data_IF_493766780947
#
_entry.id   IF_493766780947
#
_cell.length_a   1.000
_cell.length_b   1.000
_cell.length_c   1.000
_cell.angle_alpha   90.00
_cell.angle_beta   90.00
_cell.angle_gamma   90.00
#
_symmetry.space_group_name_H-M   'P 1'
#
loop_
_entity.id
_entity.type
_entity.pdbx_description
1 polymer ?
#
# COMPACT_ATOMS: atom_id res chain seq x y z
N UNK A 1 -23.22 71.41 -15.91
CA UNK A 1 -21.76 72.60 -15.03
C UNK A 1 -20.52 71.79 -15.37
N UNK A 2 -19.35 71.93 -15.25
CA UNK A 2 -18.54 71.97 -14.73
C UNK A 2 -17.73 70.61 -13.98
N UNK A 3 -16.75 69.30 -14.67
CA UNK A 3 -15.54 69.07 -14.32
C UNK A 3 -14.63 70.14 -14.08
N UNK A 4 -13.66 70.05 -13.47
CA UNK A 4 -12.47 68.44 -13.17
C UNK A 4 -12.05 68.28 -11.92
N UNK A 5 -10.97 68.45 -11.22
CA UNK A 5 -9.41 68.52 -11.94
C UNK A 5 -8.15 67.41 -10.79
N UNK A 6 -7.90 66.72 -11.44
CA UNK A 6 -6.11 65.64 -11.57
C UNK A 6 -5.43 65.67 -10.14
N UNK A 7 -4.77 64.30 -9.85
CA UNK A 7 -3.62 63.99 -10.09
C UNK A 7 -3.07 65.34 -8.96
N UNK A 8 -2.08 64.68 -7.67
CA UNK A 8 -0.58 64.79 -8.10
C UNK A 8 0.06 63.88 -7.01
N UNK A 9 1.09 63.53 -6.87
CA UNK A 9 2.21 62.85 -5.83
C UNK A 9 3.24 63.83 -6.07
N UNK A 10 4.33 64.86 -5.37
CA UNK A 10 5.52 63.83 -5.53
C UNK A 10 6.16 63.65 -4.26
N UNK A 11 7.51 62.93 -4.52
CA UNK A 11 8.39 63.26 -3.17
C UNK A 11 8.93 64.23 -2.06
N UNK A 12 9.82 63.54 -1.53
CA UNK A 12 10.65 64.63 -0.91
C UNK A 12 11.95 63.63 -0.35
N UNK A 13 13.00 63.69 -0.90
CA UNK A 13 14.24 63.28 -0.06
C UNK A 13 14.65 64.09 0.97
N UNK A 14 15.39 63.15 1.58
CA UNK A 14 16.89 63.67 2.74
C UNK A 14 18.17 63.00 3.32
N UNK A 15 18.76 62.71 2.85
CA UNK A 15 20.12 61.90 3.80
C UNK A 15 20.00 62.02 5.10
N UNK A 16 21.07 60.82 5.31
CA UNK A 16 22.20 61.02 6.18
C UNK A 16 22.74 60.05 6.38
N UNK A 17 24.79 60.25 6.87
CA UNK A 17 25.49 59.00 6.89
C UNK A 17 25.93 58.31 7.58
N UNK A 18 26.11 57.21 8.12
CA UNK A 18 27.40 56.50 8.87
C UNK A 18 27.05 55.17 8.43
N UNK A 19 28.34 54.09 8.29
CA UNK A 19 29.70 54.37 8.36
C UNK A 19 29.80 54.24 10.05
N UNK A 20 30.29 53.08 10.65
CA UNK A 20 31.49 51.93 10.12
C UNK A 20 31.57 50.86 11.32
N UNK A 21 32.19 49.60 10.82
CA UNK A 21 33.00 49.43 9.84
C UNK A 21 32.81 47.53 10.30
N UNK A 22 32.73 46.43 9.58
CA UNK A 22 33.46 44.84 10.15
C UNK A 22 34.84 45.01 10.41
N UNK A 23 34.61 44.03 11.29
CA UNK A 23 36.60 43.24 10.85
C UNK A 23 36.11 41.56 10.76
N UNK A 24 37.04 40.89 10.48
CA UNK A 24 37.30 39.30 9.90
C UNK A 24 38.50 38.97 9.95
N UNK A 25 38.86 37.86 10.96
CA UNK A 25 39.20 36.63 10.47
C UNK A 25 39.33 35.72 11.54
N UNK A 26 39.22 34.43 11.60
CA UNK A 26 39.76 33.26 11.49
C UNK A 26 41.00 33.13 13.08
N UNK A 27 40.44 31.86 13.48
CA UNK A 27 41.18 30.68 13.73
C UNK A 27 39.96 29.47 14.63
N UNK A 28 41.12 28.13 14.52
CA UNK A 28 40.24 26.85 14.85
C UNK A 28 41.18 26.54 16.63
N UNK A 29 39.97 25.91 17.13
CA UNK A 29 40.30 25.09 18.39
C UNK A 29 39.29 24.25 18.85
N UNK A 30 39.92 23.18 19.08
CA UNK A 30 39.08 22.00 20.01
C UNK A 30 38.54 21.96 20.99
N UNK A 31 37.24 21.89 21.49
CA UNK A 31 36.43 21.37 22.76
C UNK A 31 35.22 20.70 22.84
N UNK A 32 34.99 19.69 23.49
CA UNK A 32 33.80 19.18 23.12
C UNK A 32 32.97 19.49 24.62
N UNK A 33 31.60 19.68 24.61
CA UNK A 33 30.80 20.02 25.54
C UNK A 33 29.63 19.01 25.35
N UNK A 34 29.17 18.28 26.50
CA UNK A 34 27.80 17.66 26.78
C UNK A 34 26.96 18.94 25.83
N UNK A 35 25.97 18.32 25.54
CA UNK A 35 24.18 18.52 25.36
C UNK A 35 23.58 17.03 25.58
N UNK A 36 22.62 16.28 26.39
CA UNK A 36 22.32 17.39 27.80
C UNK A 36 20.55 17.26 27.76
N UNK A 37 20.66 15.96 28.73
CA UNK A 37 19.16 15.41 28.65
C UNK A 37 18.05 16.34 28.84
N UNK A 38 17.25 17.01 28.50
CA UNK A 38 16.40 17.55 28.66
C UNK A 38 14.68 16.63 28.63
N UNK A 39 14.81 16.11 29.64
CA UNK A 39 13.91 15.00 29.51
C UNK A 39 12.84 15.84 30.27
N UNK A 40 11.80 16.02 29.20
CA UNK A 40 10.78 16.81 29.14
C UNK A 40 9.57 15.91 29.44
N UNK A 41 8.81 16.05 30.65
CA UNK A 41 7.71 14.77 30.21
C UNK A 41 6.44 15.40 29.80
N UNK A 42 6.35 14.81 28.10
CA UNK A 42 4.71 14.34 27.93
C UNK A 42 3.68 13.31 28.18
N UNK A 43 3.51 13.17 29.63
CA UNK A 43 3.09 12.22 29.96
C UNK A 43 1.53 12.55 29.77
N UNK A 44 1.04 12.18 28.32
CA UNK A 44 -0.10 11.66 27.60
C UNK A 44 -0.52 10.76 28.67
N UNK A 45 -2.23 11.43 28.58
CA UNK A 45 -3.13 10.03 29.60
C UNK A 45 -2.80 8.73 28.65
N UNK A 46 -2.47 7.43 29.19
CA UNK A 46 -2.05 6.13 28.18
C UNK A 46 -3.55 5.39 28.18
N UNK A 47 -4.86 6.15 28.73
CA UNK A 47 -6.05 5.85 28.37
C UNK A 47 -6.51 6.00 26.74
N UNK A 48 -5.91 6.80 26.47
CA UNK A 48 -6.46 7.82 24.83
C UNK A 48 -5.51 7.53 24.01
N UNK A 49 -4.51 6.64 23.94
CA UNK A 49 -3.76 5.83 23.06
C UNK A 49 -4.19 5.30 22.11
N UNK A 50 -4.50 5.51 21.05
CA UNK A 50 -5.48 4.42 19.87
C UNK A 50 -4.35 3.59 19.11
N UNK A 51 -4.93 2.01 19.27
CA UNK A 51 -4.18 1.21 18.52
C UNK A 51 -2.84 1.51 17.61
N UNK A 52 -2.87 2.00 16.91
CA UNK A 52 -2.18 2.52 16.19
C UNK A 52 -0.76 3.34 16.53
N UNK A 53 -0.86 4.40 17.61
CA UNK A 53 -0.29 5.37 17.66
C UNK A 53 0.33 4.46 18.81
N UNK A 54 -0.36 3.36 19.49
CA UNK A 54 0.33 2.31 20.05
C UNK A 54 1.39 2.11 19.81
N UNK A 55 0.98 0.88 18.52
CA UNK A 55 1.82 -0.28 17.57
C UNK A 55 3.02 0.72 17.42
N UNK A 56 2.89 2.20 16.70
CA UNK A 56 4.10 2.74 16.33
C UNK A 56 5.04 3.05 17.47
N UNK A 57 4.66 3.30 18.15
CA UNK A 57 5.69 3.13 19.93
C UNK A 57 6.28 2.36 20.05
N UNK A 58 5.16 1.51 20.18
CA UNK A 58 6.09 -0.36 20.62
C UNK A 58 7.33 -0.44 19.79
N UNK A 59 6.83 -0.25 18.21
CA UNK A 59 7.55 -0.61 16.94
C UNK A 59 8.94 0.03 16.82
N UNK A 60 8.77 1.56 17.53
CA UNK A 60 10.23 2.06 17.33
C UNK A 60 11.38 2.25 18.47
N UNK A 61 10.20 1.59 19.59
CA UNK A 61 10.94 1.07 20.67
C UNK A 61 11.45 -0.35 20.90
N UNK A 62 11.42 -1.08 19.37
CA UNK A 62 11.17 -3.00 19.04
C UNK A 62 12.89 -2.57 18.14
N UNK A 63 13.92 -2.34 18.66
CA UNK A 63 15.65 -2.65 18.02
C UNK A 63 15.68 -3.86 19.22
N UNK A 64 16.04 -5.10 18.31
CA UNK A 64 16.29 -6.21 18.70
C UNK A 64 17.54 -6.12 19.59
N UNK A 65 17.52 -6.89 20.77
CA UNK A 65 19.12 -6.71 21.51
C UNK A 65 20.40 -6.73 20.73
N UNK A 66 20.81 -6.44 20.83
CA UNK A 66 22.43 -6.77 20.04
C UNK A 66 23.24 -7.94 20.71
N UNK A 67 23.13 -9.12 20.24
CA UNK A 67 23.90 -10.23 20.63
C UNK A 67 25.28 -9.85 20.00
N UNK A 68 26.26 -9.95 20.99
CA UNK A 68 27.65 -9.72 20.56
C UNK A 68 27.82 -11.01 19.83
N UNK A 69 28.88 -11.21 18.98
CA UNK A 69 29.57 -11.90 18.32
C UNK A 69 28.71 -13.38 17.76
N UNK A 70 27.08 -13.12 18.01
CA UNK A 70 26.49 -14.44 17.28
C UNK A 70 26.27 -14.28 15.79
N UNK A 71 27.14 -14.02 14.91
CA UNK A 71 27.38 -13.87 13.47
C UNK A 71 27.88 -15.16 13.45
N UNK A 72 26.65 -16.41 13.57
CA UNK A 72 26.66 -17.34 13.00
C UNK A 72 26.05 -17.56 12.23
N UNK A 73 26.21 -18.32 10.79
CA UNK A 73 25.43 -18.13 9.09
C UNK A 73 24.84 -19.35 9.78
N UNK A 74 23.43 -19.35 8.80
CA UNK A 74 22.47 -19.93 9.47
C UNK A 74 21.58 -19.22 10.40
N UNK A 75 20.04 -19.09 9.55
CA UNK A 75 19.42 -18.02 10.49
C UNK A 75 17.97 -17.44 9.29
N UNK A 76 17.03 -17.70 9.96
CA UNK A 76 15.38 -17.29 9.13
C UNK A 76 15.20 -16.04 9.38
N UNK A 77 15.05 -15.29 8.14
CA UNK A 77 13.68 -13.85 8.11
C UNK A 77 12.70 -14.43 7.60
N UNK A 78 11.54 -13.76 8.33
CA UNK A 78 10.42 -14.54 7.66
C UNK A 78 9.10 -13.07 7.16
N UNK A 79 9.27 -13.13 6.10
CA UNK A 79 8.04 -12.23 5.85
C UNK A 79 6.21 -13.03 6.14
N UNK A 80 5.63 -12.08 6.71
CA UNK A 80 4.35 -12.94 6.88
C UNK A 80 3.36 -11.76 6.09
N UNK A 81 3.50 -12.52 5.04
CA UNK A 81 2.00 -12.07 3.99
C UNK A 81 0.79 -12.22 4.56
N UNK A 82 0.11 -11.02 4.29
CA UNK A 82 -1.22 -10.50 5.02
C UNK A 82 -2.51 -11.01 3.88
N UNK A 83 -3.44 -11.35 4.27
CA UNK A 83 -4.55 -11.31 3.44
C UNK A 83 -5.09 -10.79 2.51
N UNK A 84 -4.43 -9.22 2.79
CA UNK A 84 -4.34 -7.82 1.99
C UNK A 84 -2.91 -7.52 1.10
N UNK A 85 -2.21 -8.51 1.10
CA UNK A 85 -0.84 -8.27 0.61
C UNK A 85 -0.82 -9.88 -0.17
N UNK A 86 -1.34 -10.21 -1.12
CA UNK A 86 -0.98 -11.36 -2.11
C UNK A 86 -0.31 -11.30 -3.36
N UNK A 87 0.58 -10.54 -3.21
CA UNK A 87 1.57 -10.02 -3.94
C UNK A 87 3.24 -10.20 -4.50
N UNK A 88 3.76 -10.66 -4.94
CA UNK A 88 5.78 -10.29 -4.80
C UNK A 88 5.58 -8.78 -5.50
N UNK A 89 4.91 -8.41 -6.48
CA UNK A 89 5.54 -7.10 -6.93
C UNK A 89 5.46 -5.96 -6.17
N UNK A 90 6.36 -4.69 -5.63
CA UNK A 90 6.03 -3.86 -5.29
C UNK A 90 5.52 -4.11 -3.65
N UNK A 91 5.96 -4.53 -2.74
CA UNK A 91 5.37 -5.54 -1.76
C UNK A 91 6.38 -4.76 -1.01
N UNK A 92 6.22 -3.97 0.01
CA UNK A 92 7.69 -3.01 1.29
C UNK A 92 7.95 -4.61 1.84
N UNK A 93 6.98 -4.83 2.74
CA UNK A 93 7.51 -6.12 3.68
C UNK A 93 8.46 -7.10 3.08
N UNK A 94 8.08 -7.65 1.98
CA UNK A 94 8.91 -8.31 0.79
C UNK A 94 9.91 -7.97 0.92
N UNK A 95 10.06 -6.78 0.61
CA UNK A 95 11.30 -6.25 0.14
C UNK A 95 12.54 -5.97 1.12
N UNK A 96 12.03 -5.93 2.16
CA UNK A 96 12.75 -5.40 3.34
C UNK A 96 13.40 -7.18 4.05
N UNK A 97 12.44 -7.71 3.95
CA UNK A 97 12.94 -9.16 4.07
C UNK A 97 13.81 -9.87 3.04
N UNK A 98 13.41 -9.82 2.17
CA UNK A 98 14.65 -10.35 0.79
C UNK A 98 15.56 -9.89 0.92
N UNK A 99 16.27 -8.35 0.85
CA UNK A 99 16.97 -7.41 1.58
C UNK A 99 18.01 -8.05 2.83
N UNK A 100 17.28 -8.35 3.61
CA UNK A 100 17.49 -8.80 4.77
C UNK A 100 18.03 -9.86 4.47
N UNK A 101 17.60 -10.50 3.91
CA UNK A 101 17.53 -11.98 4.06
C UNK A 101 19.10 -12.13 3.54
N UNK A 102 19.54 -11.66 2.55
CA UNK A 102 20.44 -11.48 1.54
C UNK A 102 21.92 -10.74 1.92
N UNK A 103 21.45 -9.63 2.27
CA UNK A 103 22.59 -9.02 3.32
C UNK A 103 22.99 -9.84 4.63
N UNK A 104 22.66 -10.56 5.05
CA UNK A 104 22.98 -11.51 6.54
C UNK A 104 22.91 -12.70 5.91
N UNK A 105 23.34 -12.99 4.95
CA UNK A 105 23.35 -14.67 4.39
C UNK A 105 22.28 -15.92 4.77
N UNK A 106 21.46 -15.39 5.04
CA UNK A 106 19.89 -15.89 5.45
C UNK A 106 19.16 -16.49 4.66
N UNK A 107 17.95 -17.16 5.23
CA UNK A 107 17.03 -17.89 4.12
C UNK A 107 15.85 -17.12 4.82
N UNK A 108 15.12 -16.79 3.51
CA UNK A 108 13.50 -16.19 3.38
C UNK A 108 12.49 -17.31 3.81
N UNK A 109 11.89 -17.38 4.63
CA UNK A 109 10.68 -18.17 4.84
C UNK A 109 9.23 -17.25 3.98
N UNK A 110 8.07 -17.57 3.31
CA UNK A 110 6.87 -17.09 3.63
C UNK A 110 5.88 -17.30 4.87
N UNK A 111 5.66 -16.80 5.50
CA UNK A 111 4.09 -17.12 6.36
C UNK A 111 2.86 -16.78 5.75
N UNK A 112 2.00 -17.61 5.94
CA UNK A 112 0.47 -17.28 5.88
C UNK A 112 -0.24 -17.68 7.35
N UNK A 113 -1.41 -16.96 7.06
CA UNK A 113 -2.16 -17.51 8.84
C UNK A 113 -3.72 -17.48 8.00
N UNK A 114 -4.09 -18.63 7.99
CA UNK A 114 -5.46 -18.85 7.99
C UNK A 114 -6.58 -18.85 9.31
N UNK A 115 -7.31 -17.97 9.44
CA UNK A 115 -8.07 -18.04 10.80
C UNK A 115 -9.40 -18.59 10.84
N UNK A 116 -10.18 -18.98 10.58
CA UNK A 116 -11.88 -19.61 10.15
C UNK A 116 -12.67 -18.37 11.50
N UNK A 117 -12.15 -18.92 12.57
CA UNK A 117 -12.73 -17.58 13.27
C UNK A 117 -12.51 -16.21 13.84
N UNK A 118 -11.57 -15.82 13.03
CA UNK A 118 -11.24 -14.55 12.61
C UNK A 118 -12.54 -13.91 11.20
N UNK A 119 -12.01 -15.05 10.27
CA UNK A 119 -12.62 -14.95 9.23
C UNK A 119 -14.52 -14.78 9.65
N UNK A 120 -15.27 -15.64 10.59
CA UNK A 120 -16.44 -15.23 10.76
C UNK A 120 -16.56 -14.05 11.86
N UNK A 121 -15.85 -13.62 12.58
CA UNK A 121 -15.86 -12.50 12.88
C UNK A 121 -15.64 -11.25 12.42
N UNK A 122 -15.57 -11.44 10.86
CA UNK A 122 -15.13 -9.97 9.85
C UNK A 122 -16.14 -10.70 8.94
N UNK A 123 -17.10 -10.81 9.01
CA UNK A 123 -18.16 -11.55 7.93
C UNK A 123 -17.27 -12.00 6.91
N UNK A 124 -16.63 -12.48 6.67
CA UNK A 124 -15.36 -12.90 5.68
C UNK A 124 -16.76 -13.74 4.70
N UNK A 125 -17.05 -13.75 3.41
CA UNK A 125 -17.75 -14.63 2.44
C UNK A 125 -16.78 -15.81 1.73
N UNK A 126 -17.24 -17.04 1.70
CA UNK A 126 -16.52 -18.03 1.42
C UNK A 126 -15.62 -17.90 -0.29
N UNK A 127 -16.72 -16.94 -1.06
CA UNK A 127 -16.21 -16.38 -2.36
C UNK A 127 -15.02 -15.80 -2.00
N UNK A 128 -14.62 -14.71 -0.99
CA UNK A 128 -13.36 -13.72 -0.98
C UNK A 128 -12.18 -15.43 -0.12
N UNK A 129 -12.42 -16.06 0.33
CA UNK A 129 -11.95 -17.08 1.29
C UNK A 129 -11.02 -17.78 -0.34
N UNK A 130 -12.19 -18.57 -0.80
CA UNK A 130 -11.77 -18.80 -2.13
C UNK A 130 -10.53 -18.15 -2.89
N UNK A 131 -10.80 -17.12 -3.23
CA UNK A 131 -10.68 -16.38 -4.12
C UNK A 131 -8.51 -16.07 -3.27
N UNK A 132 -8.66 -16.14 -1.95
CA UNK A 132 -7.51 -15.95 -1.71
C UNK A 132 -6.67 -16.75 -1.29
N UNK A 133 -7.39 -18.21 -1.36
CA UNK A 133 -6.09 -19.57 -1.37
C UNK A 133 -6.19 -19.89 -3.23
N UNK A 134 -6.53 -19.61 -4.04
CA UNK A 134 -6.24 -20.04 -5.35
C UNK A 134 -5.34 -18.72 -5.79
N UNK A 135 -5.23 -17.56 -5.16
CA UNK A 135 -4.12 -16.64 -5.30
C UNK A 135 -2.70 -17.38 -4.41
N UNK A 136 -2.86 -17.28 -2.70
CA UNK A 136 -1.66 -18.59 -2.54
C UNK A 136 -1.19 -19.28 -3.01
N UNK A 137 -2.14 -20.40 -4.10
CA UNK A 137 -1.43 -21.22 -4.81
C UNK A 137 -0.65 -20.90 -6.36
N UNK A 138 -1.30 -19.91 -6.67
CA UNK A 138 -0.05 -19.07 -7.87
C UNK A 138 0.91 -18.62 -7.08
N UNK A 139 0.82 -17.94 -5.97
CA UNK A 139 1.95 -17.84 -5.12
C UNK A 139 2.87 -18.16 -4.44
N UNK A 140 2.76 -19.20 -4.02
CA UNK A 140 3.56 -20.59 -3.94
C UNK A 140 4.28 -21.28 -4.88
N UNK A 141 3.79 -21.29 -6.51
CA UNK A 141 4.00 -21.73 -6.97
C UNK A 141 5.55 -20.63 -8.08
N UNK A 142 5.17 -19.83 -7.58
CA UNK A 142 6.17 -18.30 -8.13
C UNK A 142 7.23 -18.54 -7.14
N UNK A 143 7.07 -18.52 -5.74
CA UNK A 143 7.67 -18.78 -4.76
C UNK A 143 8.78 -19.77 -4.74
N UNK A 144 8.41 -20.72 -5.13
CA UNK A 144 9.00 -22.19 -5.26
C UNK A 144 10.44 -22.14 -6.66
N UNK A 145 10.07 -21.33 -7.41
CA UNK A 145 11.03 -20.73 -8.42
C UNK A 145 12.31 -20.13 -8.34
N UNK A 146 12.07 -19.34 -6.68
CA UNK A 146 12.86 -18.62 -6.23
C UNK A 146 13.69 -19.18 -4.92
N UNK A 147 13.21 -20.67 -4.92
CA UNK A 147 13.25 -21.39 -3.93
C UNK A 147 13.33 -20.90 -2.27
N UNK A 148 12.32 -19.86 -2.08
CA UNK A 148 11.75 -19.74 -1.22
C UNK A 148 10.02 -20.68 -1.19
N UNK A 149 10.32 -21.04 0.12
CA UNK A 149 8.83 -21.80 1.00
C UNK A 149 7.76 -20.52 0.92
N UNK A 150 6.50 -21.36 1.08
CA UNK A 150 5.80 -20.54 2.16
C UNK A 150 4.79 -21.62 2.67
N UNK A 151 4.66 -21.07 3.91
CA UNK A 151 4.13 -22.57 5.25
C UNK A 151 2.65 -21.78 5.45
N UNK A 152 1.64 -22.30 4.88
CA UNK A 152 0.44 -21.53 5.63
C UNK A 152 0.00 -22.63 7.01
N UNK A 153 -0.51 -21.68 7.88
CA UNK A 153 -1.04 -22.48 9.16
C UNK A 153 -2.29 -22.32 9.54
N UNK A 154 -3.20 -22.94 9.70
CA UNK A 154 -4.91 -22.86 10.24
C UNK A 154 -4.85 -22.29 11.16
N UNK A 155 -5.12 -21.33 12.48
CA UNK A 155 -4.81 -21.06 13.68
C UNK A 155 -6.50 -20.44 14.15
N UNK A 156 -7.27 -20.96 14.53
CA UNK A 156 -8.21 -21.56 15.44
C UNK A 156 -8.31 -21.55 16.76
N UNK A 157 -8.53 -21.11 18.25
CA UNK A 157 -9.36 -19.35 17.80
C UNK A 157 -8.43 -18.58 17.78
N UNK A 158 -8.71 -17.38 17.26
CA UNK A 158 -8.20 -16.39 16.81
C UNK A 158 -7.39 -15.94 17.18
N UNK A 159 -7.36 -15.54 18.67
CA UNK A 159 -6.46 -14.61 19.93
C UNK A 159 -5.15 -15.73 20.18
N UNK A 160 -4.92 -16.86 19.67
CA UNK A 160 -3.86 -17.63 19.56
C UNK A 160 -2.76 -17.73 18.27
N UNK A 161 -3.29 -16.70 17.21
CA UNK A 161 -2.07 -16.05 16.58
C UNK A 161 -1.02 -15.63 16.85
N UNK A 162 -0.65 -14.67 17.77
CA UNK A 162 0.16 -14.21 18.23
C UNK A 162 1.20 -15.13 19.16
N UNK A 163 0.51 -16.36 19.69
CA UNK A 163 1.43 -17.19 20.28
C UNK A 163 1.88 -17.82 19.30
N UNK A 164 0.86 -18.34 18.13
CA UNK A 164 1.23 -19.74 16.98
C UNK A 164 2.39 -19.06 16.14
N UNK A 165 2.26 -17.89 15.86
CA UNK A 165 3.71 -17.24 14.81
C UNK A 165 5.04 -17.31 15.91
N UNK A 166 5.14 -16.65 17.22
CA UNK A 166 6.18 -16.45 17.74
C UNK A 166 7.00 -18.18 18.01
N UNK A 167 5.85 -19.09 18.24
CA UNK A 167 6.35 -20.66 18.40
C UNK A 167 6.54 -21.23 17.06
N UNK A 168 6.23 -20.88 16.36
CA UNK A 168 6.83 -20.82 14.47
C UNK A 168 8.07 -20.43 14.69
N UNK A 169 8.11 -19.06 14.43
CA UNK A 169 9.26 -18.44 14.22
C UNK A 169 10.45 -18.94 15.27
N UNK A 170 10.21 -19.34 16.19
CA UNK A 170 11.45 -19.81 17.72
C UNK A 170 11.67 -21.35 16.79
N UNK A 171 10.33 -22.28 16.47
CA UNK A 171 10.81 -23.58 15.74
C UNK A 171 12.03 -23.42 14.63
N UNK A 172 11.90 -22.11 13.57
CA UNK A 172 12.56 -22.23 12.33
C UNK A 172 13.84 -21.46 12.78
N UNK A 173 14.48 -21.18 13.79
CA UNK A 173 15.44 -20.03 13.96
C UNK A 173 15.22 -18.98 13.41
N UNK A 174 13.87 -18.49 13.59
CA UNK A 174 13.86 -17.17 12.67
C UNK A 174 14.36 -15.79 13.71
N UNK A 175 15.15 -15.14 12.96
CA UNK A 175 15.73 -13.87 13.69
C UNK A 175 14.99 -12.53 13.99
N UNK A 176 14.35 -12.89 12.19
CA UNK A 176 13.25 -11.50 12.29
C UNK A 176 12.37 -11.94 11.36
N UNK A 177 10.96 -10.77 11.60
CA UNK A 177 9.98 -10.64 11.03
C UNK A 177 9.62 -9.74 9.89
N UNK A 178 9.21 -9.70 8.99
CA UNK A 178 8.45 -8.47 8.53
C UNK A 178 7.02 -8.68 8.39
N UNK A 179 5.99 -7.51 7.99
CA UNK A 179 4.74 -7.56 7.74
C UNK A 179 4.46 -6.60 7.20
N UNK A 180 3.09 -5.93 6.78
CA UNK A 180 3.10 -5.16 5.97
C UNK A 180 1.71 -4.83 7.41
N UNK A 181 1.43 -3.11 7.82
CA UNK A 181 0.57 -2.72 8.88
C UNK A 181 -0.86 -3.11 7.75
N UNK A 182 -1.59 -3.97 8.77
CA UNK A 182 -3.24 -3.41 8.75
C UNK A 182 -3.58 -2.46 9.64
N UNK A 183 -4.46 -1.66 9.00
CA UNK A 183 -5.25 -0.66 9.77
C UNK A 183 -6.09 -0.84 10.83
N UNK A 184 -6.75 -2.21 11.08
CA UNK A 184 -8.08 -2.48 11.53
C UNK A 184 -7.68 -2.81 13.00
N UNK A 185 -8.41 -2.69 13.50
CA UNK A 185 -8.64 -2.68 15.35
C UNK A 185 -8.05 -3.81 15.99
N UNK A 186 -8.63 -4.82 15.36
CA UNK A 186 -8.15 -6.01 15.94
C UNK A 186 -6.94 -6.58 15.52
N UNK A 187 -6.51 -6.55 14.08
CA UNK A 187 -5.32 -6.64 13.66
C UNK A 187 -4.19 -6.00 14.40
N UNK A 188 -4.35 -4.75 14.77
CA UNK A 188 -3.08 -3.67 15.40
C UNK A 188 -3.51 -4.34 16.84
N UNK A 189 -4.25 -4.71 17.20
CA UNK A 189 -4.07 -5.37 18.34
C UNK A 189 -3.37 -6.77 18.53
N UNK A 190 -3.81 -7.34 17.64
CA UNK A 190 -2.78 -8.91 17.33
C UNK A 190 -1.10 -8.58 17.29
N UNK A 191 -0.82 -7.13 16.15
CA UNK A 191 0.36 -7.22 15.66
C UNK A 191 1.12 -6.46 17.14
N UNK A 192 0.18 -5.99 17.99
CA UNK A 192 1.45 -5.18 19.60
C UNK A 192 1.52 -6.61 20.02
N UNK A 193 0.48 -7.54 20.25
CA UNK A 193 1.09 -9.27 20.89
C UNK A 193 1.92 -9.76 20.04
N UNK A 194 2.04 -9.61 18.78
CA UNK A 194 3.41 -10.14 17.97
C UNK A 194 4.51 -9.40 18.78
N UNK A 195 5.00 -7.94 18.87
CA UNK A 195 5.35 -7.40 19.25
C UNK A 195 6.47 -7.67 20.17
N UNK A 196 5.06 -7.31 21.33
CA UNK A 196 5.35 -8.05 22.86
C UNK A 196 6.18 -9.10 22.79
N UNK A 197 6.01 -10.40 22.33
CA UNK A 197 6.01 -11.74 22.40
C UNK A 197 7.47 -11.95 21.60
N UNK A 198 7.20 -10.96 20.70
CA UNK A 198 8.86 -11.37 19.97
C UNK A 198 10.13 -11.18 20.87
N UNK A 199 9.75 -9.58 21.43
CA UNK A 199 10.90 -8.85 22.35
C UNK A 199 11.40 -10.04 23.56
N UNK A 200 10.43 -10.62 24.01
CA UNK A 200 10.47 -11.76 24.94
C UNK A 200 11.53 -13.00 24.39
N UNK A 201 11.39 -13.10 22.81
CA UNK A 201 12.12 -13.89 22.59
C UNK A 201 13.67 -13.72 21.64
N UNK A 202 13.70 -12.36 21.81
CA UNK A 202 14.65 -11.42 21.02
C UNK A 202 14.86 -11.94 19.31
N UNK A 203 13.45 -11.84 18.63
CA UNK A 203 13.38 -11.73 17.41
C UNK A 203 12.68 -10.30 17.03
N UNK A 204 13.77 -9.72 15.96
CA UNK A 204 12.92 -8.56 15.52
C UNK A 204 12.34 -8.84 14.34
N UNK A 205 11.41 -7.18 15.15
CA UNK A 205 9.83 -7.21 13.86
C UNK A 205 9.96 -6.05 13.34
N UNK A 206 9.80 -5.89 11.86
CA UNK A 206 9.16 -4.62 11.28
C UNK A 206 7.92 -4.90 11.01
N UNK A 207 6.88 -3.81 11.02
CA UNK A 207 5.78 -3.17 10.29
C UNK A 207 5.82 -2.40 9.66
N UNK A 208 5.63 -2.44 8.09
CA UNK A 208 5.91 -1.42 7.18
C UNK A 208 4.48 -0.87 6.77
N UNK A 209 4.49 0.09 6.65
CA UNK A 209 3.76 1.07 6.11
C UNK A 209 3.20 0.70 3.99
N UNK A 210 2.17 0.21 3.89
CA UNK A 210 1.99 -0.49 1.85
C UNK A 210 0.84 -0.35 1.85
N UNK A 211 -0.03 -0.46 2.40
CA UNK A 211 -1.59 -0.22 2.26
C UNK A 211 -2.10 0.71 1.25
N UNK A 212 -1.19 1.52 1.35
CA UNK A 212 -2.27 3.56 1.28
C UNK A 212 -0.84 3.85 0.24
N UNK A 213 -0.84 5.17 -0.69
CA UNK A 213 -0.06 5.15 -1.39
C UNK A 213 1.10 6.44 -0.08
N UNK A 214 0.31 7.37 0.87
CA UNK A 214 0.46 7.74 1.77
C UNK A 214 0.12 6.91 3.28
N UNK A 215 0.85 6.83 4.08
CA UNK A 215 0.59 6.20 5.66
C UNK A 215 -0.38 7.43 6.03
N UNK A 216 -1.69 6.74 6.96
CA UNK A 216 -2.57 7.60 8.00
C UNK A 216 -1.63 8.56 8.64
N UNK A 217 -1.84 9.74 9.14
CA UNK A 217 -1.29 10.60 10.05
C UNK A 217 -0.50 11.44 9.17
N UNK A 218 0.38 11.48 7.53
CA UNK A 218 0.69 12.77 6.80
C UNK A 218 -0.12 13.59 6.54
N UNK A 219 -1.00 13.04 5.65
CA UNK A 219 -1.88 13.98 5.18
C UNK A 219 -2.94 14.90 6.18
N UNK A 220 -2.69 15.75 6.59
CA UNK A 220 -2.85 16.63 7.63
C UNK A 220 -3.21 17.91 7.19
N UNK A 221 -4.13 18.71 7.93
CA UNK A 221 -4.51 20.53 7.78
C UNK A 221 -3.28 21.38 8.54
N UNK A 222 -3.44 22.59 7.52
CA UNK A 222 -2.86 23.69 8.26
C UNK A 222 -2.58 23.50 9.98
N UNK A 223 -3.28 23.08 10.49
CA UNK A 223 -3.34 22.94 12.12
C UNK A 223 -2.97 21.75 13.00
N UNK A 224 -2.09 20.99 12.09
CA UNK A 224 -1.54 19.44 12.20
C UNK A 224 -2.77 18.24 12.63
N UNK A 225 -4.31 18.67 12.18
CA UNK A 225 -5.26 17.58 12.29
C UNK A 225 -6.32 17.33 11.26
N UNK A 226 -6.19 15.91 11.04
CA UNK A 226 -6.80 14.89 10.30
C UNK A 226 -7.57 15.76 9.36
N UNK A 227 -8.24 14.87 8.33
CA UNK A 227 -9.44 15.37 7.55
C UNK A 227 -10.64 14.69 7.84
N UNK A 228 -11.56 15.42 7.45
CA UNK A 228 -12.80 14.57 8.03
C UNK A 228 -13.60 14.94 6.85
N UNK A 229 -12.96 15.43 5.70
CA UNK A 229 -13.78 15.73 4.20
C UNK A 229 -12.70 15.79 3.47
N UNK A 230 -13.66 14.91 2.29
CA UNK A 230 -12.46 14.52 1.41
C UNK A 230 -11.72 15.19 0.06
N UNK A 231 -12.61 16.34 -0.61
CA UNK A 231 -12.08 17.28 -1.26
C UNK A 231 -11.07 18.30 -1.07
N UNK A 232 -11.07 18.66 -0.05
CA UNK A 232 -9.55 19.16 0.66
C UNK A 232 -8.71 18.29 1.28
N UNK A 233 -8.74 16.69 1.09
CA UNK A 233 -7.66 15.82 1.76
C UNK A 233 -7.08 15.74 0.42
N UNK A 234 -7.84 15.15 -0.54
CA UNK A 234 -7.69 15.13 -1.72
C UNK A 234 -6.61 15.90 -2.31
N UNK A 235 -6.87 17.19 -2.28
CA UNK A 235 -5.66 18.05 -2.75
C UNK A 235 -4.15 18.00 -2.13
N UNK A 236 -4.73 17.94 -0.98
CA UNK A 236 -3.15 18.05 -0.02
C UNK A 236 -2.53 16.57 -0.11
N UNK A 237 -3.24 15.59 -0.56
CA UNK A 237 -2.79 14.52 -0.78
C UNK A 237 -2.12 14.00 -1.32
N UNK A 238 -2.65 14.45 -2.87
CA UNK A 238 -2.21 14.94 -4.03
C UNK A 238 -0.90 15.49 -4.33
N UNK A 239 -0.76 16.88 -3.93
CA UNK A 239 0.30 18.16 -3.85
C UNK A 239 1.37 17.32 -3.00
N UNK A 240 1.28 16.23 -1.75
CA UNK A 240 2.15 15.67 -1.39
C UNK A 240 2.96 14.48 -1.56
N UNK A 241 2.38 13.81 -2.89
CA UNK A 241 2.33 12.97 -3.81
C UNK A 241 3.48 13.34 -4.83
N UNK A 242 2.80 14.50 -5.55
CA UNK A 242 3.28 14.92 -6.71
C UNK A 242 4.81 15.92 -6.43
N UNK A 243 5.16 16.02 -5.10
CA UNK A 243 6.07 16.75 -4.73
C UNK A 243 7.26 15.83 -4.21
N UNK A 244 7.08 14.32 -3.98
CA UNK A 244 7.81 13.35 -3.75
C UNK A 244 7.71 11.80 -4.02
N UNK A 245 7.42 12.04 -5.50
CA UNK A 245 7.17 10.85 -6.47
C UNK A 245 7.89 9.73 -5.96
N UNK A 246 8.96 10.42 -5.37
CA UNK A 246 10.06 8.90 -5.74
C UNK A 246 9.53 8.42 -4.27
N UNK A 247 9.60 8.98 -2.90
CA UNK A 247 8.82 8.73 -2.34
C UNK A 247 7.79 7.61 -2.06
N UNK A 248 6.61 8.11 -2.42
CA UNK A 248 5.22 7.51 -2.58
C UNK A 248 4.94 6.71 -4.26
N UNK A 249 5.59 6.92 -5.02
CA UNK A 249 5.34 6.14 -6.47
C UNK A 249 6.05 5.18 -6.94
N UNK A 250 7.53 5.07 -6.02
CA UNK A 250 8.34 3.78 -6.54
C UNK A 250 7.99 2.94 -6.58
N UNK A 251 8.48 1.89 -7.25
CA UNK A 251 8.01 0.20 -6.69
C UNK A 251 9.03 -0.03 -5.55
N UNK A 252 8.86 -0.99 -4.74
CA UNK A 252 9.84 -1.49 -4.05
C UNK A 252 10.50 -2.69 -4.63
N UNK A 253 11.23 -2.83 -4.36
CA UNK A 253 12.55 -4.04 -4.76
C UNK A 253 11.94 -5.20 -4.79
N UNK A 254 12.27 -5.49 -6.49
CA UNK A 254 11.90 -7.03 -6.38
C UNK A 254 12.46 -8.01 -5.65
N UNK A 255 11.99 -9.28 -4.90
CA UNK A 255 12.63 -10.60 -4.03
C UNK A 255 13.38 -11.12 -4.99
N UNK A 256 14.58 -10.71 -4.43
CA UNK A 256 15.69 -12.16 -4.53
C UNK A 256 15.69 -13.72 -4.47
N UNK A 257 15.85 -14.58 -4.89
CA UNK A 257 15.93 -16.22 -4.76
C UNK A 257 16.88 -16.40 -2.99
N UNK A 258 16.16 -17.25 -2.68
CA UNK A 258 17.13 -17.88 -1.75
C UNK A 258 18.10 -18.78 -2.56
N UNK A 259 19.44 -19.27 -1.61
CA UNK A 259 20.40 -19.72 -2.35
C UNK A 259 19.69 -21.41 -2.10
N UNK A 260 20.18 -22.09 -2.74
CA UNK A 260 19.42 -23.85 -2.88
C UNK A 260 19.87 -23.97 -1.24
N UNK A 261 20.78 -24.34 -0.94
CA UNK A 261 20.87 -24.58 0.34
C UNK A 261 19.95 -24.45 1.84
N UNK A 262 18.90 -23.50 1.40
CA UNK A 262 18.14 -23.53 2.59
C UNK A 262 17.03 -25.17 2.10
N UNK A 263 17.46 -25.97 1.37
CA UNK A 263 16.67 -27.73 1.16
C UNK A 263 17.82 -28.69 2.09
N UNK A 264 19.18 -28.14 2.16
CA UNK A 264 20.12 -28.91 3.48
C UNK A 264 19.67 -28.71 4.39
N UNK A 265 18.90 -27.53 4.78
CA UNK A 265 18.27 -27.60 6.75
C UNK A 265 16.86 -27.98 6.40
N UNK A 266 16.74 -29.11 7.14
CA UNK A 266 15.45 -30.31 6.82
C UNK A 266 14.68 -29.55 7.36
N UNK A 267 14.00 -28.65 8.56
CA UNK A 267 13.30 -27.76 8.78
C UNK A 267 12.88 -26.70 7.70
N UNK A 268 13.68 -26.71 6.97
CA UNK A 268 13.23 -25.64 6.02
C UNK A 268 12.79 -25.96 4.81
N UNK A 269 14.03 -27.63 4.03
CA UNK A 269 12.97 -28.52 3.17
C UNK A 269 11.56 -28.52 3.39
N UNK A 270 11.31 -29.16 4.92
CA UNK A 270 10.03 -29.55 5.07
C UNK A 270 8.83 -28.49 4.75
N UNK A 271 9.10 -27.19 4.64
CA UNK A 271 8.39 -25.92 4.36
C UNK A 271 7.79 -25.95 3.03
N UNK A 272 8.60 -26.30 1.68
CA UNK A 272 8.45 -26.88 0.60
C UNK A 272 7.47 -27.94 0.43
N UNK A 273 7.07 -28.72 1.34
CA UNK A 273 5.98 -29.96 1.05
C UNK A 273 4.93 -29.29 1.46
N UNK A 274 4.30 -28.04 2.22
CA UNK A 274 2.92 -27.43 2.88
C UNK A 274 2.28 -27.63 1.85
N UNK A 275 0.89 -27.52 1.76
CA UNK A 275 0.07 -27.42 0.48
C UNK A 275 -0.75 -26.26 1.05
N UNK A 276 -0.61 -25.54 0.23
CA UNK A 276 -1.95 -24.67 0.04
C UNK A 276 -3.42 -25.08 0.02
N UNK A 277 -4.14 -24.99 1.17
CA UNK A 277 -5.67 -25.69 1.28
C UNK A 277 -6.09 -25.13 0.47
N UNK A 278 -6.78 -26.21 -0.42
CA UNK A 278 -7.73 -26.00 -1.56
C UNK A 278 -9.47 -25.28 -1.09
N UNK A 279 -9.95 -25.55 0.49
CA UNK A 279 -10.44 -24.83 0.81
C UNK A 279 -10.63 -25.02 2.22
N UNK A 280 -11.39 -24.47 3.21
CA UNK A 280 -11.02 -24.19 4.27
C UNK A 280 -12.99 -24.55 4.95
N UNK A 281 -12.57 -25.74 6.53
CA UNK A 281 -13.91 -25.58 6.86
C UNK A 281 -14.35 -24.42 7.00
N UNK A 282 -16.40 -24.53 6.91
CA UNK A 282 -17.28 -23.49 6.84
C UNK A 282 -17.31 -22.42 5.73
N UNK A 283 -16.41 -22.60 5.21
CA UNK A 283 -15.57 -21.31 3.81
C UNK A 283 -15.47 -22.38 2.52
N UNK A 284 -16.41 -23.48 1.98
CA UNK A 284 -16.53 -24.17 1.04
C UNK A 284 -17.64 -23.62 0.30
N UNK A 285 -16.92 -23.70 -1.08
CA UNK A 285 -18.31 -23.13 -2.01
C UNK A 285 -18.52 -24.58 -2.88
N UNK A 286 -20.57 -24.42 -3.21
CA UNK A 286 -20.87 -24.97 -4.11
C UNK A 286 -20.16 -24.81 -5.16
N UNK A 287 -20.49 -26.42 -6.15
CA UNK A 287 -19.51 -26.25 -7.34
C UNK A 287 -19.80 -25.25 -8.50
N UNK A 288 -21.20 -24.56 -8.60
CA UNK A 288 -22.15 -23.51 -9.60
C UNK A 288 -21.06 -22.18 -8.85
N UNK A 289 -21.20 -21.86 -7.49
CA UNK A 289 -20.09 -20.44 -6.81
C UNK A 289 -18.60 -21.28 -7.38
N UNK A 290 -18.04 -21.81 -7.26
CA UNK A 290 -16.52 -22.16 -7.57
C UNK A 290 -16.63 -21.91 -9.12
N UNK A 291 -17.17 -22.63 -9.86
CA UNK A 291 -17.18 -22.10 -11.47
C UNK A 291 -17.64 -20.42 -12.10
N UNK A 292 -18.26 -20.14 -10.82
CA UNK A 292 -18.68 -18.60 -11.30
C UNK A 292 -17.50 -17.84 -10.82
N UNK A 293 -16.55 -18.15 -9.57
CA UNK A 293 -15.41 -17.31 -9.07
C UNK A 293 -14.47 -17.65 -9.66
N UNK A 294 -14.01 -19.09 -10.81
CA UNK A 294 -12.79 -19.31 -11.53
C UNK A 294 -13.11 -18.34 -13.21
N UNK A 295 -14.57 -18.52 -13.18
CA UNK A 295 -14.63 -17.35 -14.73
C UNK A 295 -14.90 -15.81 -14.14
N UNK A 296 -14.78 -15.85 -13.33
CA UNK A 296 -14.97 -14.47 -13.40
C UNK A 296 -14.11 -13.63 -12.36
N UNK A 297 -13.47 -14.21 -11.19
CA UNK A 297 -12.14 -13.77 -10.42
C UNK A 297 -10.94 -14.45 -11.21
N UNK A 298 -10.05 -14.49 -12.04
CA UNK A 298 -8.60 -14.95 -12.33
C UNK A 298 -8.19 -14.59 -10.87
N UNK A 299 -7.40 -15.50 -10.83
CA UNK A 299 -5.69 -15.45 -9.35
C UNK A 299 -4.70 -14.89 -10.20
N UNK A 300 -3.75 -14.89 -9.14
CA UNK A 300 -2.58 -14.22 -9.86
C UNK A 300 -1.95 -12.95 -10.25
N UNK A 301 -1.13 -12.18 -10.50
CA UNK A 301 -0.81 -10.82 -10.36
C UNK A 301 -0.83 -10.04 -11.74
N UNK A 302 -0.55 -11.13 -12.66
CA UNK A 302 -0.99 -11.40 -14.34
C UNK A 302 -2.27 -10.91 -14.44
N UNK A 303 -3.30 -11.89 -13.86
CA UNK A 303 -4.42 -11.50 -14.06
C UNK A 303 -4.82 -9.66 -13.63
N UNK A 304 -4.70 -8.92 -12.72
CA UNK A 304 -4.62 -7.87 -12.50
C UNK A 304 -3.95 -7.13 -13.28
N UNK A 305 -3.01 -7.40 -13.71
CA UNK A 305 -2.29 -6.48 -14.79
C UNK A 305 -3.02 -6.90 -15.76
N UNK A 306 -3.51 -7.74 -16.74
CA UNK A 306 -3.93 -7.90 -17.47
C UNK A 306 -5.66 -7.57 -17.80
N UNK A 307 -6.58 -7.45 -16.29
CA UNK A 307 -7.38 -5.86 -16.32
C UNK A 307 -6.67 -4.84 -16.32
N UNK A 308 -5.86 -3.99 -15.71
CA UNK A 308 -5.65 -3.18 -15.70
C UNK A 308 -5.51 -2.51 -16.97
N UNK A 309 -4.47 -3.07 -17.88
CA UNK A 309 -3.91 -3.02 -19.08
C UNK A 309 -5.07 -2.87 -20.32
N UNK A 310 -6.28 -3.65 -19.68
CA UNK A 310 -7.58 -3.66 -20.55
C UNK A 310 -8.17 -2.28 -20.77
N UNK A 311 -8.62 -2.29 -19.13
CA UNK A 311 -9.28 -0.53 -18.91
C UNK A 311 -8.14 0.29 -19.21
N UNK A 312 -6.73 0.59 -19.36
CA UNK A 312 -6.09 1.83 -19.89
C UNK A 312 -6.15 1.73 -20.86
N UNK A 313 -5.85 0.70 -21.96
CA UNK A 313 -5.65 0.22 -23.44
C UNK A 313 -6.73 0.14 -24.43
N UNK A 314 -7.73 -0.54 -23.69
CA UNK A 314 -8.71 -1.17 -25.08
C UNK A 314 -10.04 -0.44 -25.00
N UNK A 315 -10.32 0.17 -26.35
CA UNK A 315 -11.54 0.82 -26.23
C UNK A 315 -12.86 0.15 -25.63
N UNK A 316 -13.77 1.16 -25.02
CA UNK A 316 -14.90 0.71 -24.86
C UNK A 316 -15.19 -0.62 -26.10
N UNK A 317 -15.71 -1.68 -25.60
CA UNK A 317 -16.69 -2.76 -26.46
C UNK A 317 -17.61 -2.62 -27.07
N UNK A 318 -18.01 -1.70 -28.03
CA UNK A 318 -19.60 -1.49 -28.44
C UNK A 318 -20.16 -2.76 -29.21
N UNK A 319 -21.27 -3.03 -28.63
CA UNK A 319 -22.25 -3.71 -29.48
C UNK A 319 -22.59 -2.63 -30.05
N UNK A 320 -22.75 -3.02 -31.66
CA UNK A 320 -23.06 -1.92 -32.54
C UNK A 320 -22.53 -0.14 -32.32
N UNK A 321 -21.86 0.05 -32.80
CA UNK A 321 -21.11 1.09 -33.28
C UNK A 321 -20.81 1.50 -34.78
N UNK A 322 -21.63 0.58 -35.81
CA UNK A 322 -21.94 0.60 -37.17
C UNK A 322 -22.97 1.64 -37.44
N UNK A 323 -22.85 2.57 -36.84
CA UNK A 323 -23.67 4.05 -37.27
C UNK A 323 -23.35 4.45 -38.06
N UNK A 324 -23.63 4.05 -39.69
CA UNK A 324 -23.10 4.29 -41.01
C UNK A 324 -24.24 5.53 -41.21
N UNK A 325 -23.99 7.25 -40.56
CA UNK A 325 -24.63 8.04 -41.10
C UNK A 325 -24.20 8.00 -42.56
N UNK A 326 -24.83 8.21 -43.54
CA UNK A 326 -25.21 8.32 -44.82
C UNK A 326 -25.13 10.02 -45.02
N UNK A 327 -24.15 10.83 -45.28
CA UNK A 327 -24.42 12.03 -45.43
C UNK A 327 -24.54 12.56 -47.37
N UNK A 328 -25.23 12.99 -47.32
CA UNK A 328 -26.00 12.97 -48.65
C UNK A 328 -24.80 13.38 -50.32
N UNK A 329 -23.56 13.90 -49.88
CA UNK A 329 -22.66 14.21 -50.59
C UNK A 329 -21.56 13.25 -50.71
N UNK A 330 -21.43 11.86 -50.36
CA UNK A 330 -21.10 11.05 -51.23
C UNK A 330 -19.26 10.73 -50.36
N UNK A 331 -18.65 11.63 -49.91
CA UNK A 331 -17.21 11.66 -49.28
C UNK A 331 -17.17 10.96 -47.95
N UNK A 332 -16.70 10.57 -47.82
CA UNK A 332 -16.33 9.33 -47.16
C UNK A 332 -15.02 10.03 -46.30
N UNK A 333 -15.06 11.25 -45.26
CA UNK A 333 -14.05 12.28 -44.36
C UNK A 333 -13.55 10.78 -43.42
N UNK A 334 -12.31 9.94 -44.14
CA UNK A 334 -11.89 8.82 -42.83
C UNK A 334 -10.81 9.95 -42.15
N UNK A 335 -11.50 10.60 -41.25
CA UNK A 335 -10.93 11.07 -40.44
C UNK A 335 -10.44 9.63 -39.20
N UNK A 336 -9.72 8.69 -38.87
CA UNK A 336 -9.73 7.29 -38.19
C UNK A 336 -8.95 8.34 -36.54
N UNK A 337 -9.80 8.85 -36.03
CA UNK A 337 -10.57 8.86 -34.89
C UNK A 337 -9.90 7.78 -33.85
N UNK A 338 -8.39 8.11 -33.14
CA UNK A 338 -8.44 6.61 -32.13
C UNK A 338 -9.67 6.53 -31.45
N UNK A 339 -10.25 5.21 -31.10
CA UNK A 339 -11.12 4.44 -30.12
C UNK A 339 -10.85 5.44 -28.93
N UNK A 340 -11.70 6.11 -28.26
CA UNK A 340 -11.61 6.18 -26.82
C UNK A 340 -11.78 5.12 -25.48
N UNK A 341 -10.64 5.03 -24.47
CA UNK A 341 -10.38 3.48 -23.82
C UNK A 341 -11.02 3.96 -23.08
N UNK A 342 -11.60 2.79 -22.06
CA UNK A 342 -12.31 2.55 -20.65
C UNK A 342 -12.10 3.15 -19.97
N UNK A 343 -11.07 3.56 -19.87
CA UNK A 343 -10.06 4.68 -18.77
C UNK A 343 -10.41 6.24 -19.40
N UNK A 344 -10.26 6.74 -20.52
CA UNK A 344 -10.75 7.97 -21.27
C UNK A 344 -12.23 8.15 -20.79
N UNK A 345 -12.90 7.61 -20.86
CA UNK A 345 -14.63 7.47 -20.69
C UNK A 345 -14.84 7.43 -19.48
N UNK A 346 -13.94 7.58 -18.06
CA UNK A 346 -14.26 6.85 -17.34
C UNK A 346 -15.42 8.03 -16.27
N UNK A 347 -14.74 9.09 -16.18
CA UNK A 347 -15.44 9.64 -15.75
C UNK A 347 -17.27 9.98 -16.16
N UNK A 348 -17.51 9.30 -17.35
CA UNK A 348 -18.81 9.20 -17.59
C UNK A 348 -19.53 8.02 -17.22
N UNK A 349 -18.89 6.85 -17.40
CA UNK A 349 -19.13 5.72 -17.68
C UNK A 349 -19.55 4.83 -16.08
N UNK A 350 -18.67 5.25 -15.14
CA UNK A 350 -18.02 4.91 -13.91
C UNK A 350 -19.40 4.85 -13.23
N UNK A 351 -20.37 5.43 -12.93
CA UNK A 351 -21.62 5.67 -12.49
C UNK A 351 -22.83 4.60 -13.34
N UNK A 352 -22.62 3.64 -14.65
CA UNK A 352 -23.42 3.12 -15.36
C UNK A 352 -23.17 1.72 -15.06
N UNK A 353 -24.05 0.78 -14.11
CA UNK A 353 -23.79 -0.64 -13.77
C UNK A 353 -24.23 -1.37 -14.86
N UNK A 354 -24.48 -0.70 -16.24
CA UNK A 354 -25.66 -1.68 -17.81
C UNK A 354 -24.19 -1.44 -18.48
N UNK A 355 -22.68 -1.01 -18.22
CA UNK A 355 -21.68 -0.80 -18.96
C UNK A 355 -20.68 -1.68 -18.35
N UNK A 356 -19.20 -1.72 -19.23
CA UNK A 356 -18.07 -2.09 -19.01
C UNK A 356 -17.49 -1.03 -18.80
N UNK A 357 -18.11 0.26 -17.92
CA UNK A 357 -16.82 1.07 -17.52
C UNK A 357 -16.39 1.59 -16.91
N UNK A 358 -15.60 0.25 -15.85
CA UNK A 358 -14.96 0.53 -14.99
C UNK A 358 -13.55 -0.25 -15.11
N UNK A 359 -12.87 -0.04 -14.25
CA UNK A 359 -11.65 -1.28 -13.91
C UNK A 359 -11.89 -2.56 -13.43
N UNK A 360 -12.76 -3.06 -12.95
CA UNK A 360 -12.93 -3.67 -12.36
C UNK A 360 -11.85 -4.47 -11.16
N UNK A 361 -10.82 -3.77 -10.75
CA UNK A 361 -9.67 -3.70 -10.02
C UNK A 361 -10.28 -4.24 -8.43
N UNK A 362 -11.04 -3.66 -8.19
CA UNK A 362 -11.45 -3.50 -6.63
C UNK A 362 -11.05 -5.13 -5.42
N UNK A 363 -11.79 -6.18 -5.98
CA UNK A 363 -11.32 -7.03 -5.75
C UNK A 363 -9.80 -7.56 -5.14
N UNK A 364 -8.90 -7.25 -6.48
CA UNK A 364 -7.88 -7.40 -6.65
C UNK A 364 -6.82 -6.55 -5.69
N UNK A 365 -7.52 -5.07 -5.49
CA UNK A 365 -6.99 -3.95 -4.66
C UNK A 365 -7.19 -4.50 -3.50
N UNK A 366 -8.34 -4.69 -3.16
CA UNK A 366 -8.79 -5.41 -1.36
C UNK A 366 -8.21 -6.99 -0.59
N UNK A 367 -7.76 -7.60 -1.84
CA UNK A 367 -6.60 -8.86 -1.93
C UNK A 367 -5.28 -7.98 -1.84
N UNK A 368 -5.07 -7.23 -2.53
CA UNK A 368 -3.69 -6.91 -2.42
C UNK A 368 -2.80 -8.04 -3.15
N UNK A 369 -3.01 -8.36 -4.55
CA UNK A 369 -3.03 -8.60 -5.25
C UNK A 369 -2.70 -7.83 -6.99
N UNK A 370 -2.55 -6.75 -6.56
CA UNK A 370 -2.19 -5.17 -7.25
C UNK A 370 -1.66 -4.49 -6.31
N UNK A 371 -0.43 -3.61 -6.50
CA UNK A 371 -0.21 -2.36 -5.59
C UNK A 371 -1.68 -1.22 -5.76
N UNK A 372 -1.73 -0.21 -5.50
CA UNK A 372 -2.16 1.04 -5.84
C UNK A 372 -1.30 2.01 -6.26
N UNK A 373 0.42 1.72 -6.11
CA UNK A 373 0.95 2.55 -6.56
C UNK A 373 1.40 2.19 -7.79
N UNK A 374 1.66 0.40 -8.17
CA UNK A 374 1.28 -0.07 -9.73
C UNK A 374 0.34 0.47 -10.38
N UNK A 375 -1.09 0.99 -10.34
CA UNK A 375 -1.77 1.55 -10.86
C UNK A 375 -1.74 2.95 -11.10
N UNK A 376 -0.63 3.71 -9.98
CA UNK A 376 -0.69 5.13 -10.45
C UNK A 376 0.58 5.39 -11.41
N UNK A 377 1.21 4.39 -10.97
CA UNK A 377 2.82 4.36 -12.49
C UNK A 377 2.17 3.86 -14.02
N UNK A 378 1.25 3.18 -13.68
CA UNK A 378 0.69 2.61 -14.89
C UNK A 378 -0.44 3.84 -15.58
N UNK A 379 -0.84 4.45 -14.66
CA UNK A 379 -2.12 5.90 -15.06
C UNK A 379 -1.18 7.00 -15.82
N UNK A 380 0.50 7.14 -14.91
CA UNK A 380 1.22 8.22 -15.75
C UNK A 380 1.98 7.94 -17.23
N UNK A 381 1.16 6.52 -17.65
CA UNK A 381 1.61 5.92 -18.92
C UNK A 381 0.35 6.54 -20.16
N UNK A 382 -0.39 7.24 -19.76
CA UNK A 382 -1.77 7.90 -20.40
C UNK A 382 -1.33 9.15 -20.68
N UNK A 383 -1.52 9.46 -21.97
CA UNK A 383 -1.49 10.93 -22.29
C UNK A 383 -2.92 10.98 -23.28
N UNK A 384 -3.11 12.49 -22.95
CA UNK A 384 -4.19 12.94 -23.71
C UNK A 384 -3.55 13.27 -25.35
N UNK A 385 -4.55 13.42 -26.29
CA UNK A 385 -4.22 13.49 -27.31
C UNK A 385 -3.70 14.19 -27.93
N UNK A 386 -2.09 14.55 -28.15
CA UNK A 386 -1.20 15.54 -29.07
C UNK A 386 -1.14 15.85 -27.39
N UNK A 387 -0.59 15.38 -26.40
CA UNK A 387 0.17 15.74 -25.20
C UNK A 387 1.32 15.27 -24.95
N UNK A 388 2.43 14.89 -24.18
CA UNK A 388 2.94 14.64 -23.19
C UNK A 388 2.33 13.73 -22.23
N UNK A 389 2.60 12.18 -22.03
CA UNK A 389 2.20 11.80 -20.24
C UNK A 389 2.71 13.16 -19.31
N UNK A 390 1.79 12.77 -18.37
CA UNK A 390 2.47 13.71 -16.97
C UNK A 390 2.82 13.18 -16.23
N UNK A 391 4.09 13.13 -15.24
CA UNK A 391 4.70 12.61 -14.18
C UNK A 391 3.79 13.21 -12.92
N UNK A 392 2.68 13.00 -12.38
CA UNK A 392 1.80 12.95 -11.85
C UNK A 392 0.14 13.07 -11.03
N UNK A 393 -0.40 13.21 -10.23
CA UNK A 393 -1.23 12.89 -10.08
C UNK A 393 -1.96 14.41 -10.85
N UNK A 394 -3.17 13.73 -11.19
CA UNK A 394 -4.08 15.06 -12.05
C UNK A 394 -5.64 14.55 -11.52
N UNK A 395 -6.17 14.47 -9.93
CA UNK A 395 -6.80 14.56 -9.40
C UNK A 395 -7.95 15.68 -9.59
N UNK A 396 -7.42 16.83 -10.31
CA UNK A 396 -7.98 18.10 -9.98
C UNK A 396 -8.89 18.06 -12.00
N UNK A 397 -8.24 17.32 -12.55
CA UNK A 397 -9.14 17.46 -14.14
C UNK A 397 -9.78 16.55 -14.26
N UNK A 398 -11.13 16.64 -13.59
CA UNK A 398 -12.71 16.17 -13.72
C UNK A 398 -12.93 15.47 -15.13
N UNK A 399 -12.45 16.45 -16.00
CA UNK A 399 -12.83 16.39 -17.41
C UNK A 399 -12.07 14.92 -17.64
N UNK A 400 -11.12 14.78 -17.24
CA UNK A 400 -10.56 13.69 -17.81
C UNK A 400 -10.97 12.32 -16.45
N UNK A 401 -11.21 11.06 -17.79
CA UNK A 401 -11.27 9.75 -16.94
C UNK A 401 -10.38 9.23 -15.77
N UNK A 402 -8.99 9.64 -16.65
CA UNK A 402 -7.95 9.48 -15.54
C UNK A 402 -7.47 9.95 -14.47
N UNK A 403 -7.90 11.24 -14.58
CA UNK A 403 -7.92 12.13 -13.20
C UNK A 403 -8.91 11.51 -12.35
N UNK A 404 -10.10 11.20 -12.83
CA UNK A 404 -11.27 10.76 -11.91
C UNK A 404 -10.84 9.79 -11.65
N UNK A 405 -10.29 8.61 -12.29
CA UNK A 405 -9.58 7.33 -11.83
C UNK A 405 -9.03 7.45 -10.56
N UNK A 406 -7.76 8.31 -10.65
CA UNK A 406 -6.44 8.41 -9.68
C UNK A 406 -7.12 9.13 -8.65
N UNK A 407 -8.75 10.14 -9.01
CA UNK A 407 -9.15 10.12 -7.30
C UNK A 407 -10.13 9.25 -7.06
N UNK A 408 -10.87 8.17 -7.72
CA UNK A 408 -11.08 7.05 -7.02
C UNK A 408 -10.12 5.85 -6.44
N UNK A 409 -8.98 5.99 -6.77
CA UNK A 409 -7.92 5.37 -5.90
C UNK A 409 -7.62 6.76 -4.71
N UNK A 410 -8.17 7.70 -4.96
CA UNK A 410 -7.75 8.66 -3.09
C UNK A 410 -8.46 8.36 -1.96
N UNK A 411 -9.88 7.94 -2.66
CA UNK A 411 -10.83 7.59 -2.07
C UNK A 411 -10.70 6.59 -0.83
N UNK A 412 -10.11 5.42 -1.79
CA UNK A 412 -9.95 4.17 -0.92
C UNK A 412 -8.62 4.50 -0.11
N UNK A 413 -7.53 5.64 -0.11
CA UNK A 413 -6.74 5.55 0.73
C UNK A 413 -7.47 6.82 2.08
N UNK A 414 -8.30 7.65 1.70
CA UNK A 414 -9.33 8.68 2.57
C UNK A 414 -9.68 7.67 3.44
N UNK A 415 -10.26 6.95 2.97
CA UNK A 415 -11.40 5.57 4.16
C UNK A 415 -9.89 4.97 5.08
N UNK A 416 -8.77 4.46 4.80
CA UNK A 416 -8.48 4.21 6.09
C UNK A 416 -7.35 5.40 7.06
N UNK A 417 -7.25 6.55 6.18
CA UNK A 417 -7.16 7.81 6.80
C UNK A 417 -8.40 8.13 7.66
N UNK A 418 -9.23 8.11 7.64
CA UNK A 418 -10.41 8.42 8.55
C UNK A 418 -10.51 7.22 9.60
N UNK A 419 -10.23 6.14 9.03
CA UNK A 419 -10.55 4.62 10.34
C UNK A 419 -8.93 5.16 11.25
N UNK A 420 -8.03 5.45 10.63
CA UNK A 420 -6.98 5.83 11.79
C UNK A 420 -7.40 6.63 12.67
N UNK A 421 -8.00 8.21 12.58
CA UNK A 421 -8.09 9.33 12.97
C UNK A 421 -9.29 9.22 13.47
N UNK A 422 -10.41 8.44 13.53
CA UNK A 422 -11.59 8.42 14.49
C UNK A 422 -12.12 6.62 14.12
N UNK A 423 -11.17 5.40 14.96
CA UNK A 423 -11.68 4.53 14.65
C UNK A 423 -13.12 3.80 14.77
N UNK A 424 -13.61 2.95 14.17
CA UNK A 424 -15.30 2.85 14.33
C UNK A 424 -15.31 2.38 16.10
N UNK A 425 -16.38 3.01 16.79
CA UNK A 425 -16.58 2.54 18.02
C UNK A 425 -17.71 0.98 18.00
N UNK A 426 -17.59 0.25 17.21
CA UNK A 426 -18.02 -1.48 16.76
C UNK A 426 -19.59 -1.45 16.51
N UNK A 427 -19.56 0.14 15.78
CA UNK A 427 -20.74 0.50 15.54
C UNK A 427 -21.23 1.21 13.88
N UNK A 428 -20.12 1.32 13.40
CA UNK A 428 -20.00 2.20 12.28
C UNK A 428 -19.52 2.46 11.42
N UNK A 429 -19.58 2.09 9.87
CA UNK A 429 -18.72 1.94 8.99
C UNK A 429 -18.27 0.33 8.46
N UNK A 430 -19.20 -0.53 7.80
CA UNK A 430 -18.75 -1.46 6.99
C UNK A 430 -18.30 -0.37 5.59
N UNK A 431 -16.96 -1.13 5.43
CA UNK A 431 -15.84 -0.11 4.20
C UNK A 431 -16.08 -1.52 2.81
N UNK A 432 -17.18 -0.87 1.85
CA UNK A 432 -17.14 -1.65 0.57
C UNK A 432 -15.94 -1.47 -0.08
N UNK A 433 -15.07 -2.21 -0.41
CA UNK A 433 -14.02 -2.49 -1.32
C UNK A 433 -14.26 -3.69 -2.50
#
# INVERSE_FOLDING_TARGET
>A
MTTPKKRAIPDHDDDDQASNQRPSKRSQTTAGTNHGSTTTAASQDQSSETPYHKLLRILNDHQPKEKGDDQKAGGVVVWWMRMRDLRLSDNRALAVASQLAKDQAKHLVVLHVLSPGDYRSHDRSPRRIDFVLRNLSDLQARLHKLNIPLWTITVEPRHQIPEKIIQLLSSWGASYLTANIEHEVDELRRDIQVLNLAREKNIGVDFLHDTCLVEPGKVLTKENKPYSVFGPWQRNWANLINSNLDEYIAAAEDCHPNDPSIKDVEILNQLFECPVPASLPGFELSAEDSKIMLENWKAGEQAAEELLNQFLNSPLKSESTRQTTLTKDGKTSGTTRKAETIVDQYSSLRNRPDLPGTSRLSAYLAAGVISPRACIRASFRISEKGKKPVDGLQVDRRDLGVGVWQSELGWRDFYQHVSHSSPPTLHSFFILL
#
